data_IF_423463900449
#
_entry.id   IF_423463900449
#
_cell.length_a   1.000
_cell.length_b   1.000
_cell.length_c   1.000
_cell.angle_alpha   90.00
_cell.angle_beta   90.00
_cell.angle_gamma   90.00
#
_symmetry.space_group_name_H-M   'P 1'
#
loop_
_entity.id
_entity.type
_entity.pdbx_description
1 polymer ?
#
# COMPACT_ATOMS: atom_id res chain seq x y z
N UNK A 1 1.04 6.54 -8.93
CA UNK A 1 0.15 7.08 -7.58
C UNK A 1 0.94 8.89 -7.06
N UNK A 2 2.28 9.02 -7.56
CA UNK A 2 2.48 10.02 -6.90
C UNK A 2 2.26 10.62 -5.44
N UNK A 3 2.14 10.01 -4.12
CA UNK A 3 2.33 10.72 -3.37
C UNK A 3 3.19 11.57 -2.97
N UNK A 4 3.15 12.73 -2.48
CA UNK A 4 3.96 13.60 -1.93
C UNK A 4 4.27 13.59 -0.27
N UNK A 5 3.32 12.42 0.37
CA UNK A 5 3.35 12.55 1.99
C UNK A 5 3.03 10.63 1.90
N UNK A 6 3.68 9.92 2.73
CA UNK A 6 3.66 8.53 2.94
C UNK A 6 2.09 8.18 4.14
N UNK A 7 2.04 9.02 4.48
CA UNK A 7 0.54 9.20 5.25
C UNK A 7 -0.75 9.41 4.44
N UNK A 8 -0.41 9.61 3.21
CA UNK A 8 -1.59 9.77 2.42
C UNK A 8 -1.90 8.58 1.88
N UNK A 9 -0.78 7.62 2.18
CA UNK A 9 -1.02 6.95 1.07
C UNK A 9 -1.07 5.41 1.64
N UNK A 10 -0.60 5.32 3.38
CA UNK A 10 -1.32 4.90 4.22
C UNK A 10 -2.48 4.56 4.16
N UNK A 11 -3.30 5.86 4.49
CA UNK A 11 -4.57 6.12 4.42
C UNK A 11 -5.23 5.49 3.47
N UNK A 12 -4.74 5.69 2.18
CA UNK A 12 -5.47 4.64 1.27
C UNK A 12 -5.19 3.12 1.22
N UNK A 13 -3.75 2.92 1.69
CA UNK A 13 -3.94 1.35 1.80
C UNK A 13 -5.44 0.62 2.67
N UNK A 14 -5.25 1.69 3.88
CA UNK A 14 -6.08 1.29 5.02
C UNK A 14 -7.49 1.31 4.90
N UNK A 15 -7.76 1.94 4.02
CA UNK A 15 -9.13 2.51 3.53
C UNK A 15 -9.15 0.74 2.31
N UNK A 16 -8.46 0.49 1.74
CA UNK A 16 -8.13 -0.61 0.65
C UNK A 16 -8.36 -1.95 1.82
N UNK A 17 -8.05 -2.22 2.80
CA UNK A 17 -8.06 -3.30 3.70
C UNK A 17 -9.31 -3.50 3.81
N UNK A 18 -10.03 -2.54 4.21
CA UNK A 18 -11.26 -2.43 4.56
C UNK A 18 -12.50 -2.81 3.90
N UNK A 19 -11.87 -2.48 2.16
CA UNK A 19 -12.71 -3.06 1.10
C UNK A 19 -12.60 -4.54 1.08
N UNK A 20 -11.74 -5.23 1.04
CA UNK A 20 -10.80 -6.28 1.34
C UNK A 20 -12.00 -6.66 1.75
N UNK A 21 -12.25 -6.57 3.47
CA UNK A 21 -12.41 -7.50 4.34
C UNK A 21 -14.19 -7.18 3.91
N UNK A 22 -14.97 -6.27 3.68
CA UNK A 22 -15.96 -6.26 3.11
C UNK A 22 -16.53 -6.94 2.35
N UNK A 23 -15.31 -7.38 0.93
CA UNK A 23 -15.46 -8.67 -0.16
C UNK A 23 -15.59 -9.70 0.74
N UNK A 24 -15.37 -10.04 2.16
CA UNK A 24 -15.00 -11.42 2.55
C UNK A 24 -13.59 -11.94 2.30
N UNK A 25 -13.23 -11.49 1.72
CA UNK A 25 -11.21 -11.82 1.32
C UNK A 25 -10.32 -11.09 2.53
N UNK A 26 -9.81 -12.42 3.00
CA UNK A 26 -8.97 -12.54 3.85
C UNK A 26 -7.74 -11.03 3.56
N UNK A 27 -7.67 -9.81 4.68
CA UNK A 27 -6.43 -9.02 4.22
C UNK A 27 -5.22 -9.89 4.49
N UNK A 28 -4.66 -10.57 4.89
CA UNK A 28 -3.53 -11.15 5.19
C UNK A 28 -2.75 -11.91 4.11
N UNK A 29 -4.10 -12.42 2.99
CA UNK A 29 -3.55 -12.84 2.06
C UNK A 29 -3.43 -11.99 0.88
N UNK A 30 -3.62 -11.04 1.06
CA UNK A 30 -3.70 -9.74 0.24
C UNK A 30 -2.62 -8.51 0.72
N UNK A 31 -2.38 -8.27 1.47
CA UNK A 31 -1.39 -7.59 1.93
C UNK A 31 -0.73 -7.81 3.74
N UNK A 32 0.19 -7.89 3.19
CA UNK A 32 1.37 -8.89 3.92
C UNK A 32 2.80 -7.45 4.10
N UNK A 33 2.36 -7.08 5.64
CA UNK A 33 3.37 -6.21 6.46
C UNK A 33 4.65 -7.19 7.02
N UNK A 34 5.77 -6.67 6.58
CA UNK A 34 7.34 -6.98 6.80
C UNK A 34 8.55 -5.90 6.71
N UNK A 35 9.08 -6.45 7.50
CA UNK A 35 10.74 -5.81 7.45
C UNK A 35 11.81 -5.89 7.03
N UNK A 36 12.32 -5.10 6.07
CA UNK A 36 13.41 -5.92 5.08
C UNK A 36 14.86 -4.93 5.83
N UNK A 37 15.90 -5.99 6.22
CA UNK A 37 16.85 -5.04 6.59
C UNK A 37 17.50 -4.76 4.70
N UNK A 38 18.30 -3.33 4.78
CA UNK A 38 18.64 -3.01 3.29
C UNK A 38 19.99 -2.28 3.58
N UNK A 39 20.68 -2.80 3.07
CA UNK A 39 22.06 -2.39 3.02
C UNK A 39 22.72 -0.82 2.48
N UNK A 40 23.27 -0.07 3.83
CA UNK A 40 23.41 1.01 3.41
C UNK A 40 25.37 1.25 2.79
N UNK A 41 25.00 2.19 2.32
CA UNK A 41 26.76 2.64 1.84
C UNK A 41 27.73 2.14 3.07
N UNK A 42 28.52 1.70 2.79
CA UNK A 42 29.93 1.63 4.03
C UNK A 42 29.27 0.48 5.44
N UNK A 43 28.26 -0.08 4.94
CA UNK A 43 28.51 -1.91 5.40
C UNK A 43 27.11 -1.28 6.37
N UNK A 44 26.83 -0.36 6.44
CA UNK A 44 25.46 -0.13 7.75
C UNK A 44 24.30 -0.90 7.01
N UNK A 45 23.49 -1.39 7.92
CA UNK A 45 21.90 -1.60 7.87
C UNK A 45 20.93 -0.96 8.44
N UNK A 46 19.93 -1.26 7.42
CA UNK A 46 18.17 -0.09 8.17
C UNK A 46 17.35 -0.77 7.81
N UNK A 47 16.62 -1.61 8.91
CA UNK A 47 15.60 -1.96 8.67
C UNK A 47 14.51 -0.97 8.33
N UNK A 48 13.75 -1.13 7.32
CA UNK A 48 12.50 -0.42 6.34
C UNK A 48 11.51 -1.13 6.57
N UNK A 49 10.35 -0.76 6.77
CA UNK A 49 8.85 -1.19 6.57
C UNK A 49 8.66 -1.53 5.16
N UNK A 50 8.15 -2.69 4.51
CA UNK A 50 7.88 -2.74 3.11
C UNK A 50 6.23 -3.62 3.15
N UNK A 51 5.09 -3.25 2.47
CA UNK A 51 4.42 -3.36 2.10
C UNK A 51 3.80 -4.53 1.10
N UNK A 52 4.27 -5.73 1.13
CA UNK A 52 3.58 -6.76 -0.51
C UNK A 52 1.70 -6.28 -0.20
N UNK A 53 1.89 -6.31 -1.40
CA UNK A 53 0.57 -6.36 -2.30
C UNK A 53 0.23 -7.22 -3.26
N UNK A 54 -0.99 -8.08 -3.07
CA UNK A 54 -1.48 -9.04 -4.54
C UNK A 54 -1.92 -8.12 -5.81
N UNK A 55 -1.59 -8.18 -6.86
CA UNK A 55 -2.58 -7.47 -7.70
C UNK A 55 -3.89 -6.93 -7.36
N UNK A 56 -4.62 -7.85 -6.79
CA UNK A 56 -6.12 -7.81 -5.91
C UNK A 56 -5.92 -6.85 -5.14
N UNK A 57 -4.59 -6.69 -4.39
CA UNK A 57 -5.02 -5.33 -3.30
C UNK A 57 -4.12 -4.24 -4.05
N UNK A 58 -3.69 -4.37 -4.74
CA UNK A 58 -3.12 -3.25 -5.74
C UNK A 58 -4.49 -2.48 -6.51
N UNK A 59 -5.03 -3.17 -6.96
CA UNK A 59 -6.22 -2.24 -7.61
C UNK A 59 -7.30 -1.71 -6.30
N UNK A 60 -7.37 -2.15 -5.42
CA UNK A 60 -7.85 -1.93 -4.05
C UNK A 60 -7.45 -0.61 -3.26
N UNK A 61 -6.21 -0.53 -3.55
CA UNK A 61 -5.33 0.81 -3.00
C UNK A 61 -5.40 1.63 -4.19
N UNK A 62 -5.68 1.34 -5.44
CA UNK A 62 -6.30 2.16 -6.35
C UNK A 62 -6.98 2.78 -6.15
N UNK A 63 -8.38 2.29 -6.15
CA UNK A 63 -9.90 2.49 -6.05
C UNK A 63 -9.66 3.30 -4.64
N UNK A 64 -9.23 3.15 -3.86
CA UNK A 64 -9.11 3.63 -2.63
C UNK A 64 -8.04 4.85 -2.61
N UNK A 65 -7.63 5.27 -3.57
CA UNK A 65 -6.56 6.44 -3.28
C UNK A 65 -7.61 7.86 -3.06
N UNK A 66 -6.61 8.81 -3.73
CA UNK A 66 -6.83 10.38 -3.78
C UNK A 66 -7.61 10.08 -5.18
N UNK A 67 -9.17 10.80 -4.78
CA UNK A 67 -10.09 11.07 -5.96
C UNK A 67 -9.29 12.33 -6.92
N UNK A 68 -8.73 13.01 -6.20
CA UNK A 68 -8.40 14.37 -6.97
C UNK A 68 -7.14 13.79 -8.16
N UNK A 69 -6.00 12.43 -8.07
CA UNK A 69 -5.33 12.01 -8.80
C UNK A 69 -6.46 11.57 -10.35
N UNK A 70 -5.66 11.80 -11.20
CA UNK A 70 -6.48 11.21 -12.44
C UNK A 70 -6.09 10.01 -12.80
N UNK A 71 -5.49 8.99 -12.10
CA UNK A 71 -4.92 7.56 -12.27
C UNK A 71 -6.18 7.09 -11.35
N UNK A 72 -6.76 7.66 -10.50
CA UNK A 72 -7.42 7.50 -9.56
C UNK A 72 -9.24 7.46 -9.73
N UNK A 73 -9.19 8.79 -10.62
CA UNK A 73 -10.48 9.02 -11.04
C UNK A 73 -11.04 8.45 -12.23
N UNK A 74 -12.09 7.70 -11.99
CA UNK A 74 -13.04 7.06 -13.30
C UNK A 74 -13.61 8.08 -13.56
N UNK A 75 -13.64 8.80 -14.39
CA UNK A 75 -13.75 9.67 -15.81
C UNK A 75 -14.80 8.61 -17.27
#
# INVERSE_FOLDING_TARGET
MGYSDWRNFTNAVEKAKQSCETSAQLIVDHFVDFNKMIELGKGGQREVSVIMLTRYACYLVAQNGDPKKEQIALR
#
